data_IF_592800621571
#
_entry.id   IF_592800621571
#
_cell.length_a   1.000
_cell.length_b   1.000
_cell.length_c   1.000
_cell.angle_alpha   90.00
_cell.angle_beta   90.00
_cell.angle_gamma   90.00
#
_symmetry.space_group_name_H-M   'P 1'
#
loop_
_entity.id
_entity.type
_entity.pdbx_description
1 polymer ?
#
# COMPACT_ATOMS: atom_id res chain seq x y z
N UNK A 1 -23.45 55.80 -29.65
CA UNK A 1 -22.98 54.28 -30.17
C UNK A 1 -21.42 53.67 -29.07
N UNK A 2 -21.40 54.39 -27.89
CA UNK A 2 -20.27 54.26 -27.04
C UNK A 2 -20.42 53.21 -25.94
N UNK A 3 -21.76 52.75 -25.13
CA UNK A 3 -22.30 52.08 -24.57
C UNK A 3 -22.27 50.88 -24.58
N UNK A 4 -22.25 50.17 -25.72
CA UNK A 4 -22.06 48.50 -25.99
C UNK A 4 -20.47 48.16 -25.54
N UNK A 5 -19.72 49.07 -26.48
CA UNK A 5 -18.51 48.64 -25.74
C UNK A 5 -18.28 47.99 -24.47
N UNK A 6 -18.51 48.68 -23.17
CA UNK A 6 -18.52 48.82 -21.92
C UNK A 6 -19.55 47.57 -21.63
N UNK A 7 -20.53 47.24 -21.89
CA UNK A 7 -21.05 45.66 -21.40
C UNK A 7 -20.42 44.78 -22.10
N UNK A 8 -20.01 44.73 -23.43
CA UNK A 8 -19.23 43.37 -23.35
C UNK A 8 -18.09 43.50 -23.04
N UNK A 9 -16.92 44.38 -22.70
CA UNK A 9 -15.91 44.61 -21.80
C UNK A 9 -16.20 43.97 -20.71
N UNK A 10 -17.08 44.06 -20.16
CA UNK A 10 -17.42 43.69 -18.69
C UNK A 10 -18.14 42.35 -18.44
N UNK A 11 -18.66 41.50 -19.59
CA UNK A 11 -19.25 40.52 -19.68
C UNK A 11 -17.94 39.46 -19.80
N UNK A 12 -16.77 39.76 -20.53
CA UNK A 12 -15.71 39.10 -20.76
C UNK A 12 -14.78 39.10 -19.01
N UNK A 13 -14.58 39.78 -18.54
CA UNK A 13 -14.42 40.36 -17.20
C UNK A 13 -14.84 39.16 -16.01
N UNK A 14 -16.22 39.55 -16.16
CA UNK A 14 -16.73 38.97 -15.09
C UNK A 14 -16.97 36.89 -15.68
N UNK A 15 -16.67 36.45 -16.89
CA UNK A 15 -16.67 35.20 -17.55
C UNK A 15 -14.90 34.72 -17.31
N UNK A 16 -13.74 35.30 -17.45
CA UNK A 16 -12.96 35.27 -16.48
C UNK A 16 -12.56 35.17 -15.20
N UNK A 17 -13.51 36.10 -13.97
CA UNK A 17 -13.14 35.82 -12.90
C UNK A 17 -13.64 34.54 -12.62
N UNK A 18 -15.35 33.87 -13.21
CA UNK A 18 -15.99 32.79 -12.97
C UNK A 18 -14.81 31.51 -13.12
N UNK A 19 -14.49 31.64 -14.62
CA UNK A 19 -13.44 30.68 -14.52
C UNK A 19 -12.23 30.89 -13.75
N UNK A 20 -11.81 31.42 -13.51
CA UNK A 20 -10.74 31.43 -12.55
C UNK A 20 -11.17 30.78 -11.03
N UNK A 21 -12.32 31.23 -10.60
CA UNK A 21 -12.55 30.77 -9.24
C UNK A 21 -13.11 28.88 -9.53
N UNK A 22 -13.89 28.90 -10.26
CA UNK A 22 -13.69 27.16 -10.92
C UNK A 22 -12.65 26.57 -11.23
N UNK A 23 -11.45 27.00 -11.40
CA UNK A 23 -10.12 26.40 -11.30
C UNK A 23 -10.13 26.80 -9.66
N UNK A 24 -9.78 27.23 -9.07
CA UNK A 24 -9.71 27.35 -7.49
C UNK A 24 -10.70 25.75 -6.19
N UNK A 25 -12.07 26.46 -6.83
CA UNK A 25 -12.57 25.01 -6.25
C UNK A 25 -12.90 23.67 -6.96
N UNK A 26 -12.00 23.52 -8.16
CA UNK A 26 -12.02 22.06 -8.62
C UNK A 26 -10.68 21.34 -8.32
N UNK A 27 -9.69 22.07 -7.29
CA UNK A 27 -9.06 21.27 -6.97
C UNK A 27 -9.37 20.24 -6.07
N UNK A 28 -9.76 19.46 -6.43
CA UNK A 28 -9.70 18.27 -5.34
C UNK A 28 -9.22 18.11 -4.26
N UNK A 29 -8.45 17.89 -3.45
CA UNK A 29 -7.19 17.50 -2.53
C UNK A 29 -6.64 16.45 -2.77
N UNK A 30 -5.08 16.62 -3.70
CA UNK A 30 -4.65 15.28 -3.98
C UNK A 30 -5.10 14.05 -2.81
N UNK A 31 -5.91 12.80 -2.72
CA UNK A 31 -6.12 12.37 -2.00
C UNK A 31 -5.05 11.49 -2.07
N UNK A 32 -3.60 11.60 -1.09
CA UNK A 32 -2.73 9.97 -1.33
C UNK A 32 -3.36 8.52 -0.41
N UNK A 33 -4.97 9.08 0.13
CA UNK A 33 -5.32 7.90 0.87
C UNK A 33 -6.10 6.94 0.16
N UNK A 34 -6.46 7.03 -1.44
CA UNK A 34 -7.02 5.71 -1.99
C UNK A 34 -6.17 4.44 -1.86
N UNK A 35 -4.70 4.34 -1.57
CA UNK A 35 -3.92 3.11 -1.54
C UNK A 35 -3.69 3.34 0.05
N UNK A 36 -3.91 3.74 1.33
CA UNK A 36 -3.88 3.93 2.02
C UNK A 36 -4.46 2.87 2.78
N UNK A 37 -5.66 2.49 2.52
CA UNK A 37 -7.07 1.51 3.03
C UNK A 37 -7.23 0.45 1.73
N UNK A 38 -6.61 -0.28 1.36
CA UNK A 38 -6.39 -1.74 0.84
C UNK A 38 -7.56 -2.08 2.24
N UNK A 39 -9.06 -2.64 2.09
CA UNK A 39 -9.29 -2.71 3.18
C UNK A 39 -8.49 -4.10 4.01
N UNK A 40 -7.63 -4.11 4.96
CA UNK A 40 -7.05 -5.07 5.79
C UNK A 40 -7.31 -6.67 5.10
N UNK A 41 -8.28 -6.79 5.04
CA UNK A 41 -9.00 -8.34 4.29
C UNK A 41 -8.58 -8.68 3.18
N UNK A 42 -8.17 -7.51 1.99
CA UNK A 42 -7.97 -7.34 0.56
C UNK A 42 -6.36 -7.64 0.70
N UNK A 43 -5.67 -7.00 1.52
CA UNK A 43 -4.43 -7.01 1.61
C UNK A 43 -3.97 -8.91 2.23
N UNK A 44 -4.54 -9.12 3.08
CA UNK A 44 -4.23 -10.43 3.41
C UNK A 44 -5.03 -11.78 3.03
N UNK A 45 -5.91 -11.64 1.57
CA UNK A 45 -6.02 -12.14 0.89
C UNK A 45 -5.13 -12.27 -0.35
N UNK A 46 -4.93 -11.08 -1.00
CA UNK A 46 -3.21 -11.20 -1.88
C UNK A 46 -2.45 -12.13 -1.11
N UNK A 47 -1.62 -11.92 0.30
CA UNK A 47 -0.90 -12.58 1.16
C UNK A 47 -0.90 -14.03 1.17
N UNK A 48 -1.85 -14.08 1.23
CA UNK A 48 -2.76 -15.84 0.99
C UNK A 48 -1.87 -16.74 -0.11
N UNK A 49 -2.50 -15.94 -1.21
CA UNK A 49 -2.24 -16.12 -2.80
C UNK A 49 -1.31 -16.24 -2.81
N UNK A 50 -0.30 -15.29 -2.26
CA UNK A 50 1.31 -15.45 -2.47
C UNK A 50 2.11 -16.46 -1.74
N UNK A 51 1.28 -16.85 -0.89
CA UNK A 51 2.43 -17.71 0.24
C UNK A 51 1.91 -19.46 -0.20
N UNK A 52 1.03 -19.53 -0.77
CA UNK A 52 0.76 -20.75 -1.27
C UNK A 52 1.39 -20.98 -2.91
N UNK A 53 1.48 -19.97 -3.33
CA UNK A 53 2.46 -20.13 -5.10
C UNK A 53 3.46 -20.56 -4.47
N UNK A 54 4.20 -19.33 -3.33
CA UNK A 54 5.65 -19.59 -2.83
C UNK A 54 6.07 -20.75 -2.47
N UNK A 55 5.10 -21.41 -1.79
CA UNK A 55 5.06 -23.05 -1.53
C UNK A 55 4.67 -23.89 -2.37
N UNK A 56 4.21 -23.69 -3.37
CA UNK A 56 3.96 -24.92 -4.46
C UNK A 56 5.45 -24.69 -4.97
N UNK A 57 6.06 -23.45 -5.49
CA UNK A 57 7.37 -23.05 -6.56
C UNK A 57 8.67 -23.07 -5.61
N UNK A 58 8.78 -22.66 -4.11
CA UNK A 58 10.16 -23.41 -3.42
C UNK A 58 9.69 -24.43 -2.88
N UNK A 59 8.49 -24.56 -1.87
CA UNK A 59 8.39 -25.74 -0.57
C UNK A 59 9.42 -25.04 0.56
N UNK A 60 8.22 -24.87 1.59
CA UNK A 60 8.86 -24.49 3.22
C UNK A 60 9.60 -25.32 3.83
N UNK A 61 10.97 -25.20 4.53
CA UNK A 61 11.92 -25.77 5.06
C UNK A 61 10.70 -26.39 6.18
N UNK A 62 11.07 -27.80 6.40
CA UNK A 62 10.57 -28.76 7.66
C UNK A 62 11.52 -28.71 8.47
N UNK A 63 12.24 -28.23 9.48
CA UNK A 63 12.64 -27.72 10.82
C UNK A 63 12.32 -27.31 11.96
N UNK A 64 11.84 -27.58 12.94
CA UNK A 64 10.92 -27.40 14.02
C UNK A 64 11.90 -26.08 14.82
N UNK A 65 12.99 -26.68 14.89
CA UNK A 65 14.07 -25.79 15.61
C UNK A 65 14.25 -24.28 14.95
N UNK A 66 14.28 -24.42 13.41
CA UNK A 66 14.40 -23.13 12.59
C UNK A 66 13.64 -22.35 12.59
N UNK A 67 12.29 -22.69 12.34
CA UNK A 67 10.71 -22.31 12.33
C UNK A 67 10.80 -21.82 13.49
N UNK A 68 11.16 -22.26 14.56
CA UNK A 68 10.32 -21.87 16.12
C UNK A 68 11.18 -20.55 16.13
N UNK A 69 13.07 -20.51 15.96
CA UNK A 69 13.71 -19.46 16.04
C UNK A 69 13.42 -17.92 15.33
N UNK A 70 13.37 -18.30 14.08
CA UNK A 70 12.91 -17.34 13.38
C UNK A 70 11.46 -16.68 13.58
N UNK A 71 10.29 -17.60 14.01
CA UNK A 71 9.34 -16.69 14.84
C UNK A 71 9.24 -16.10 16.13
N UNK A 72 10.02 -16.58 16.68
CA UNK A 72 10.41 -15.93 18.04
C UNK A 72 11.14 -14.75 17.78
N UNK A 73 12.02 -14.39 16.94
CA UNK A 73 12.91 -13.49 16.64
C UNK A 73 11.63 -12.52 15.72
N UNK A 74 10.64 -13.02 14.74
CA UNK A 74 9.87 -12.21 14.51
C UNK A 74 8.65 -11.50 15.02
N UNK A 75 8.45 -11.92 16.02
CA UNK A 75 7.25 -12.12 17.07
C UNK A 75 8.18 -10.32 18.25
N UNK A 76 9.09 -10.80 18.70
CA UNK A 76 10.09 -9.98 18.88
C UNK A 76 9.98 -8.58 18.41
N UNK A 77 10.38 -8.21 17.25
CA UNK A 77 10.62 -7.64 15.95
C UNK A 77 8.78 -6.85 15.76
N UNK A 78 8.28 -7.91 15.39
CA UNK A 78 6.78 -7.17 15.18
C UNK A 78 5.74 -6.72 16.61
N UNK A 79 6.12 -7.17 17.56
CA UNK A 79 5.91 -6.24 18.68
C UNK A 79 6.24 -4.68 18.82
N UNK A 80 7.77 -4.14 18.28
CA UNK A 80 7.74 -2.89 18.08
C UNK A 80 7.30 -2.09 16.94
N UNK A 81 6.26 -2.64 16.57
CA UNK A 81 5.98 -2.14 14.70
C UNK A 81 4.94 -1.15 15.29
N UNK A 82 4.94 -0.24 14.50
CA UNK A 82 3.80 0.64 14.69
C UNK A 82 1.61 0.12 14.31
N UNK A 83 2.03 -0.65 13.44
CA UNK A 83 1.06 -1.86 13.01
C UNK A 83 0.77 -3.02 13.82
N UNK A 84 0.29 -2.83 15.25
CA UNK A 84 0.04 -4.01 15.50
C UNK A 84 -1.15 -4.84 15.53
N UNK A 85 -2.09 -4.37 14.22
CA UNK A 85 -3.55 -4.90 14.40
C UNK A 85 -3.48 -6.38 13.51
N UNK A 86 -1.93 -6.00 12.55
CA UNK A 86 -2.10 -7.56 12.21
C UNK A 86 -1.07 -8.55 12.52
N UNK A 87 -1.63 -9.36 12.33
CA UNK A 87 -1.00 -10.84 12.46
C UNK A 87 0.40 -11.05 11.75
N UNK A 88 1.55 -11.12 12.14
CA UNK A 88 2.49 -11.39 10.88
C UNK A 88 2.93 -13.22 10.73
N UNK A 89 3.18 -13.39 10.07
CA UNK A 89 3.31 -14.87 9.58
C UNK A 89 4.79 -15.08 9.21
N UNK A 90 5.78 -15.38 9.87
CA UNK A 90 7.49 -16.06 9.36
C UNK A 90 7.38 -17.00 8.82
N UNK A 91 8.17 -17.12 7.53
CA UNK A 91 8.18 -18.73 7.25
C UNK A 91 9.40 -18.55 6.32
N UNK A 92 10.31 -20.10 6.41
CA UNK A 92 11.58 -20.17 5.68
C UNK A 92 11.35 -21.19 4.52
N UNK A 93 11.66 -20.50 3.19
CA UNK A 93 11.55 -21.08 2.12
C UNK A 93 12.76 -22.12 1.84
N UNK A 94 13.15 -22.99 0.98
CA UNK A 94 13.98 -23.83 0.94
C UNK A 94 14.80 -22.93 -0.71
N UNK A 95 15.13 -22.37 -0.76
CA UNK A 95 15.91 -21.76 -1.88
C UNK A 95 17.51 -21.45 -1.30
N UNK A 96 18.68 -21.74 -1.95
CA UNK A 96 20.13 -20.73 -1.83
C UNK A 96 20.44 -19.96 -1.92
N UNK A 97 19.98 -19.00 -2.30
CA UNK A 97 19.73 -17.27 -2.37
C UNK A 97 19.37 -16.91 -1.55
N UNK A 98 20.57 -15.80 -1.10
CA UNK A 98 20.56 -15.49 -0.15
C UNK A 98 19.21 -13.96 0.01
N UNK A 99 17.93 -13.90 0.63
CA UNK A 99 16.84 -13.02 0.68
C UNK A 99 15.89 -13.08 1.67
N UNK A 100 15.49 -12.46 1.92
CA UNK A 100 14.10 -12.32 2.66
C UNK A 100 12.86 -10.90 2.04
N UNK A 101 11.38 -11.32 1.71
CA UNK A 101 10.70 -10.60 1.22
C UNK A 101 9.34 -10.58 2.40
N UNK A 102 8.78 -9.61 1.85
CA UNK A 102 7.22 -9.32 2.93
C UNK A 102 6.66 -9.35 1.51
N UNK A 103 5.18 -10.11 2.06
CA UNK A 103 3.88 -9.52 0.84
C UNK A 103 2.80 -9.01 1.60
N UNK A 104 1.89 -8.67 1.16
CA UNK A 104 0.56 -7.67 2.06
C UNK A 104 0.27 -8.85 3.26
N UNK A 105 -0.36 -8.60 3.82
CA UNK A 105 -1.60 -9.46 4.90
C UNK A 105 -0.11 -9.90 5.54
N UNK A 106 1.22 -9.42 6.18
CA UNK A 106 1.33 -9.63 7.36
C UNK A 106 2.33 -10.94 7.01
N UNK A 107 2.70 -11.21 6.10
CA UNK A 107 3.28 -12.71 5.66
C UNK A 107 4.75 -12.34 5.25
N UNK A 108 5.85 -13.00 6.00
CA UNK A 108 7.55 -12.59 5.90
C UNK A 108 7.85 -13.73 5.35
N UNK A 109 8.78 -13.65 4.24
CA UNK A 109 9.48 -14.90 3.96
C UNK A 109 10.94 -14.92 4.07
N UNK A 110 11.53 -15.54 4.48
CA UNK A 110 12.92 -15.57 4.56
C UNK A 110 13.58 -16.88 3.81
N UNK A 111 15.03 -16.77 2.85
CA UNK A 111 14.90 -17.86 2.42
C UNK A 111 16.58 -18.69 3.39
N UNK A 112 16.75 -19.90 2.72
CA UNK A 112 17.72 -20.98 3.55
C UNK A 112 18.97 -19.98 3.85
N UNK A 113 19.49 -19.52 2.28
CA UNK A 113 20.98 -19.59 1.77
C UNK A 113 22.01 -20.21 1.68
#
# INVERSE_FOLDING_TARGET
>A
MFKYRKYFAQRHVLLALAMCAYCVFSHAPARAGMLDKLEWKTEKHFGKATKEQLREEYGFVDNPLLNEFVQGMGEALSGLSHRTDIPYEFHVIDTGEVNAFAAPGGFVFITRG
#
